data_IF_500482269977
#
_entry.id   IF_500482269977
#
_cell.length_a   1.000
_cell.length_b   1.000
_cell.length_c   1.000
_cell.angle_alpha   90.00
_cell.angle_beta   90.00
_cell.angle_gamma   90.00
#
_symmetry.space_group_name_H-M   'P 1'
#
loop_
_entity.id
_entity.type
_entity.pdbx_description
1 polymer ?
#
# COMPACT_ATOMS: atom_id res chain seq x y z
N UNK A 1 45.88 35.13 36.10
CA UNK A 1 45.35 34.52 35.20
C UNK A 1 43.58 34.07 35.38
N UNK A 2 43.12 34.24 34.02
CA UNK A 2 41.65 34.08 34.90
C UNK A 2 41.04 32.68 33.29
N UNK A 3 41.21 31.74 33.71
CA UNK A 3 40.30 31.07 32.53
C UNK A 3 39.17 30.89 32.61
N UNK A 4 38.32 31.39 31.45
CA UNK A 4 37.08 31.32 31.24
C UNK A 4 36.53 30.14 30.59
N UNK A 5 35.63 29.10 31.38
CA UNK A 5 35.51 27.80 30.37
C UNK A 5 34.18 28.07 30.07
N UNK A 6 33.89 28.26 28.85
CA UNK A 6 32.60 28.21 27.89
C UNK A 6 32.53 26.99 27.97
N UNK A 7 30.67 26.31 28.11
CA UNK A 7 30.30 25.76 28.14
C UNK A 7 29.78 25.56 26.74
N UNK A 8 29.57 24.69 25.90
CA UNK A 8 28.67 24.45 24.75
C UNK A 8 27.86 23.29 25.12
N UNK A 9 26.82 23.25 25.53
CA UNK A 9 25.42 22.61 25.42
C UNK A 9 25.28 22.58 24.07
N UNK A 10 25.68 21.10 23.22
CA UNK A 10 25.19 20.45 22.40
C UNK A 10 23.79 19.81 22.34
N UNK A 11 23.08 20.55 22.15
CA UNK A 11 21.62 19.98 21.94
C UNK A 11 21.42 18.87 21.51
N UNK A 12 21.65 17.72 21.23
CA UNK A 12 21.05 16.86 19.89
C UNK A 12 19.58 16.17 20.11
N UNK A 13 18.69 17.55 19.53
CA UNK A 13 17.24 17.20 19.25
C UNK A 13 17.50 15.64 18.36
N UNK A 14 16.79 14.81 19.14
CA UNK A 14 15.96 13.78 18.50
C UNK A 14 14.79 14.13 17.85
N UNK A 15 15.22 14.29 16.86
CA UNK A 15 13.79 14.26 15.51
C UNK A 15 13.50 12.65 15.31
N UNK A 16 12.63 12.23 16.05
CA UNK A 16 11.72 11.03 15.52
C UNK A 16 11.35 11.01 14.23
N UNK A 17 12.60 10.54 13.16
CA UNK A 17 11.53 10.56 12.07
C UNK A 17 10.36 9.55 11.75
N UNK A 18 8.90 10.65 12.01
CA UNK A 18 7.80 9.26 11.82
C UNK A 18 7.73 8.87 10.67
N UNK A 19 7.97 7.82 10.93
CA UNK A 19 7.97 6.67 9.71
C UNK A 19 6.10 7.08 9.32
N UNK A 20 5.58 7.16 8.44
CA UNK A 20 4.41 7.18 7.81
C UNK A 20 4.13 5.05 7.52
N UNK A 21 2.89 4.85 7.15
CA UNK A 21 2.32 3.53 7.17
C UNK A 21 1.55 3.55 5.77
N UNK A 22 1.59 2.73 5.24
CA UNK A 22 -0.28 2.11 4.29
C UNK A 22 0.01 0.57 4.30
N UNK A 23 -1.11 0.21 4.75
CA UNK A 23 -1.58 -0.98 4.22
C UNK A 23 -1.94 -1.05 3.28
N UNK A 24 -1.46 -2.55 2.35
CA UNK A 24 -1.99 -3.13 0.70
C UNK A 24 -2.89 -4.02 1.00
N UNK A 25 -3.84 -3.72 0.68
CA UNK A 25 -5.18 -4.88 0.20
C UNK A 25 -5.47 -5.37 -0.92
N UNK A 26 -5.41 -6.54 -1.32
CA UNK A 26 -6.35 -6.97 -2.27
C UNK A 26 -7.57 -7.25 -2.03
N UNK A 27 -8.95 -6.55 -3.23
CA UNK A 27 -9.74 -6.72 -2.63
C UNK A 27 -11.14 -7.17 -3.66
N UNK A 28 -11.92 -7.96 -3.39
CA UNK A 28 -12.88 -8.90 -4.09
C UNK A 28 -14.19 -7.95 -3.89
N UNK A 29 -14.01 -7.30 -5.21
CA UNK A 29 -15.31 -6.14 -5.79
C UNK A 29 -16.56 -7.50 -6.39
N UNK A 30 -17.42 -7.27 -5.45
CA UNK A 30 -19.02 -7.98 -5.98
C UNK A 30 -20.06 -6.90 -6.13
N UNK A 31 -20.11 -7.02 -7.55
CA UNK A 31 -21.68 -6.05 -7.83
C UNK A 31 -22.77 -7.04 -8.43
N UNK A 32 -24.02 -6.89 -7.80
CA UNK A 32 -24.94 -7.64 -8.19
C UNK A 32 -26.08 -6.71 -9.31
N UNK A 33 -26.56 -7.32 -10.25
CA UNK A 33 -27.59 -6.49 -10.86
C UNK A 33 -28.28 -7.15 -11.61
N UNK A 34 -29.56 -6.87 -12.16
CA UNK A 34 -30.96 -7.60 -12.61
C UNK A 34 -30.11 -8.47 -13.98
N UNK A 35 -29.08 -8.18 -14.04
CA UNK A 35 -28.31 -9.21 -15.29
C UNK A 35 -27.56 -10.37 -14.76
N UNK A 36 -27.46 -10.42 -13.22
CA UNK A 36 -26.15 -11.28 -12.95
C UNK A 36 -25.41 -10.81 -11.90
N UNK A 37 -24.35 -11.87 -11.54
CA UNK A 37 -23.04 -11.21 -10.01
C UNK A 37 -21.89 -10.86 -11.09
N UNK A 38 -21.46 -9.89 -10.97
CA UNK A 38 -19.84 -9.40 -11.70
C UNK A 38 -19.15 -9.52 -10.30
N UNK A 39 -17.91 -10.32 -10.26
CA UNK A 39 -16.69 -10.43 -9.52
C UNK A 39 -15.44 -9.74 -9.97
N UNK A 40 -14.74 -8.82 -9.83
CA UNK A 40 -13.52 -8.11 -10.00
C UNK A 40 -12.69 -7.87 -8.77
N UNK A 41 -11.38 -8.14 -9.01
CA UNK A 41 -10.27 -8.05 -8.05
C UNK A 41 -9.51 -6.54 -8.33
N UNK A 42 -9.24 -5.64 -7.62
CA UNK A 42 -8.78 -4.21 -7.18
C UNK A 42 -7.90 -4.60 -5.98
N UNK A 43 -6.96 -3.34 -5.89
CA UNK A 43 -6.60 -3.35 -4.77
C UNK A 43 -7.04 -1.70 -3.98
N UNK A 44 -6.39 -1.70 -2.63
CA UNK A 44 -6.70 -0.79 -1.81
C UNK A 44 -5.63 -0.58 -1.09
N UNK A 45 -5.67 0.57 -0.69
CA UNK A 45 -4.36 1.42 -0.12
C UNK A 45 -4.53 2.51 1.04
N UNK A 46 -4.65 2.00 2.63
CA UNK A 46 -5.04 2.37 3.86
C UNK A 46 -4.09 2.97 4.45
N UNK A 47 -3.71 4.30 5.35
CA UNK A 47 -2.88 4.37 6.19
C UNK A 47 -2.22 3.03 7.60
N UNK A 48 -3.55 2.44 7.79
CA UNK A 48 -4.11 1.53 8.72
C UNK A 48 -5.51 0.78 8.05
N UNK A 49 -5.62 -0.81 8.93
CA UNK A 49 -6.98 -1.42 9.16
C UNK A 49 -8.10 0.37 8.97
N UNK A 50 -8.93 -0.17 7.33
CA UNK A 50 -10.16 1.21 7.57
C UNK A 50 -11.04 0.89 9.09
N UNK A 51 -11.22 2.20 9.45
CA UNK A 51 -12.47 2.29 10.54
C UNK A 51 -13.72 2.12 10.26
N UNK A 52 -14.58 2.22 9.20
CA UNK A 52 -16.01 2.15 8.24
C UNK A 52 -16.18 2.19 6.84
N UNK A 53 -16.94 1.72 6.04
CA UNK A 53 -17.17 1.58 5.02
C UNK A 53 -17.32 2.43 4.44
N UNK A 54 -17.17 3.55 4.88
CA UNK A 54 -17.45 5.23 4.08
C UNK A 54 -16.28 5.38 3.66
N UNK A 55 -14.75 5.21 4.47
CA UNK A 55 -13.57 4.79 4.62
C UNK A 55 -13.00 4.04 3.01
N UNK A 56 -13.72 2.88 3.35
CA UNK A 56 -13.52 1.92 2.18
C UNK A 56 -14.42 2.01 0.84
N UNK A 57 -15.39 2.63 0.49
CA UNK A 57 -15.60 3.22 -0.53
C UNK A 57 -15.50 4.40 -0.99
N UNK A 58 -14.71 5.45 -0.28
CA UNK A 58 -13.85 6.64 -0.60
C UNK A 58 -12.88 6.27 -1.21
N UNK A 59 -11.86 5.35 -0.53
CA UNK A 59 -10.64 5.43 -1.07
C UNK A 59 -10.36 4.45 -2.51
N UNK A 60 -9.43 4.91 -3.10
CA UNK A 60 -9.54 4.83 -4.34
C UNK A 60 -9.18 3.34 -4.84
N UNK A 61 -9.59 2.90 -6.16
CA UNK A 61 -9.40 1.21 -6.23
C UNK A 61 -8.57 0.98 -7.32
N UNK A 62 -7.35 0.45 -7.53
CA UNK A 62 -6.22 0.01 -8.76
C UNK A 62 -6.30 -0.98 -9.13
N UNK A 63 -6.34 -1.44 -10.37
CA UNK A 63 -6.65 -2.40 -11.24
C UNK A 63 -5.66 -3.18 -11.35
N UNK A 64 -5.79 -4.60 -11.61
CA UNK A 64 -5.05 -5.42 -11.79
C UNK A 64 -4.18 -5.53 -13.71
N UNK A 65 -3.11 -5.46 -13.31
CA UNK A 65 -2.74 -5.15 -14.80
C UNK A 65 -1.39 -5.93 -14.62
N UNK A 66 -1.39 -6.43 -16.36
CA UNK A 66 0.24 -7.05 -16.34
C UNK A 66 1.50 -6.13 -16.88
N UNK A 67 1.10 -4.84 -16.15
CA UNK A 67 2.26 -3.92 -16.78
C UNK A 67 1.54 -2.42 -16.41
N UNK A 68 2.47 -1.74 -15.60
CA UNK A 68 1.90 -0.89 -14.64
C UNK A 68 3.32 0.18 -14.96
N UNK A 69 3.90 0.24 -16.07
CA UNK A 69 4.85 0.84 -16.45
C UNK A 69 4.86 2.33 -16.75
N UNK A 70 5.90 3.29 -16.51
CA UNK A 70 5.29 4.58 -17.40
C UNK A 70 3.71 5.78 -16.41
N UNK A 71 3.18 6.01 -17.33
CA UNK A 71 1.75 6.67 -16.68
C UNK A 71 0.85 5.72 -16.40
N UNK A 72 1.21 4.30 -16.67
CA UNK A 72 -0.32 3.60 -16.48
C UNK A 72 -0.51 3.04 -14.88
N UNK A 73 -1.58 3.49 -13.96
CA UNK A 73 -1.90 3.29 -12.94
C UNK A 73 -2.32 2.12 -12.58
N UNK A 74 -2.05 1.62 -11.20
CA UNK A 74 -2.66 0.12 -11.42
C UNK A 74 -1.34 -0.83 -10.33
N UNK A 75 -2.02 -2.02 -10.48
CA UNK A 75 -1.30 -3.07 -9.53
C UNK A 75 -0.96 -3.75 -10.50
N UNK A 76 0.41 -4.86 -10.70
CA UNK A 76 1.19 -5.87 -11.21
C UNK A 76 1.45 -6.89 -10.14
N UNK A 77 0.65 -7.92 -9.99
CA UNK A 77 1.25 -9.07 -8.85
C UNK A 77 1.22 -10.17 -9.52
N UNK A 78 2.86 -10.90 -9.24
CA UNK A 78 3.41 -12.18 -9.50
C UNK A 78 3.67 -13.04 -8.38
N UNK A 79 3.32 -14.18 -8.45
CA UNK A 79 3.17 -15.71 -7.90
C UNK A 79 1.51 -16.02 -7.14
N UNK A 80 1.78 -16.99 -6.47
CA UNK A 80 0.61 -17.75 -6.15
C UNK A 80 -0.42 -17.00 -5.35
N UNK A 81 0.28 -16.21 -4.48
CA UNK A 81 -0.45 -15.03 -3.37
C UNK A 81 -1.44 -13.88 -3.83
N UNK A 82 -1.22 -13.86 -5.46
CA UNK A 82 -1.75 -12.48 -6.16
C UNK A 82 -3.19 -12.85 -6.21
N UNK A 83 -4.02 -13.54 -5.25
CA UNK A 83 -5.51 -13.90 -5.07
C UNK A 83 -6.13 -13.01 -3.31
N UNK A 84 -6.94 -13.00 -3.24
CA UNK A 84 -7.67 -12.48 -2.52
C UNK A 84 -7.34 -13.52 -1.37
N UNK A 85 -7.56 -14.71 -1.10
CA UNK A 85 -7.77 -15.68 -0.24
C UNK A 85 -6.30 -16.44 -0.29
N UNK A 86 -5.19 -16.51 -0.75
CA UNK A 86 -4.06 -17.11 -0.92
C UNK A 86 -2.79 -16.32 0.42
N UNK A 87 -1.87 -16.97 0.82
CA UNK A 87 -0.33 -16.43 1.66
C UNK A 87 -0.32 -15.10 1.05
N UNK A 88 -0.23 -13.83 1.28
CA UNK A 88 0.42 -12.98 0.98
C UNK A 88 2.15 -12.82 0.85
N UNK A 89 2.44 -14.09 1.46
CA UNK A 89 3.93 -14.59 1.85
C UNK A 89 4.23 -15.16 0.39
N UNK A 90 3.13 -15.69 -0.36
CA UNK A 90 3.08 -16.32 -1.97
C UNK A 90 3.05 -15.41 -3.30
N UNK A 91 2.67 -14.24 -2.52
CA UNK A 91 3.44 -13.36 -3.72
C UNK A 91 5.25 -13.44 -4.40
N UNK A 92 5.33 -13.25 -5.33
CA UNK A 92 6.83 -13.23 -5.65
C UNK A 92 7.33 -11.28 -6.32
N UNK A 93 6.36 -11.01 -6.34
CA UNK A 93 6.53 -9.70 -7.22
C UNK A 93 5.25 -9.21 -6.86
N UNK A 94 5.41 -7.90 -6.19
CA UNK A 94 4.10 -6.75 -6.23
C UNK A 94 4.61 -5.35 -7.03
N UNK A 95 4.50 -5.14 -8.26
CA UNK A 95 4.57 -3.34 -8.61
C UNK A 95 3.45 -3.01 -8.60
N UNK A 96 3.67 -1.73 -8.03
CA UNK A 96 2.66 -0.69 -8.18
C UNK A 96 2.81 0.46 -8.46
N UNK A 97 2.05 1.30 -9.53
CA UNK A 97 2.02 2.19 -9.56
C UNK A 97 0.84 3.57 -9.67
N UNK A 98 0.62 4.26 -8.31
CA UNK A 98 -0.51 4.59 -7.44
C UNK A 98 -0.72 5.72 -8.46
N UNK A 99 0.54 6.74 -9.33
CA UNK A 99 0.16 7.85 -9.80
C UNK A 99 1.73 7.78 -10.93
N UNK A 100 0.77 8.12 -11.57
CA UNK A 100 2.36 7.78 -12.71
C UNK A 100 2.77 9.28 -13.29
N UNK A 101 2.35 9.87 -12.78
CA UNK A 101 2.91 11.53 -13.21
C UNK A 101 3.21 11.93 -12.12
N UNK A 102 4.55 13.15 -12.33
CA UNK A 102 4.91 13.73 -11.48
C UNK A 102 3.75 14.42 -10.51
N UNK A 103 3.98 14.07 -8.87
CA UNK A 103 4.84 13.22 -8.69
C UNK A 103 4.37 11.76 -8.74
N UNK A 104 5.93 10.83 -9.38
CA UNK A 104 5.61 9.68 -8.95
C UNK A 104 5.15 8.95 -8.14
N UNK A 105 4.53 7.75 -7.94
CA UNK A 105 4.45 6.91 -6.84
C UNK A 105 4.37 5.08 -7.57
N UNK A 106 5.47 5.26 -8.02
CA UNK A 106 6.18 4.06 -8.42
C UNK A 106 7.15 2.79 -7.42
N UNK A 107 6.79 2.04 -6.98
CA UNK A 107 7.72 0.81 -6.65
C UNK A 107 7.09 -0.91 -6.87
N UNK A 108 8.57 -1.14 -6.81
CA UNK A 108 8.29 -2.94 -7.06
C UNK A 108 8.89 -3.46 -5.38
N UNK A 109 7.81 -4.63 -5.37
CA UNK A 109 8.46 -5.55 -4.01
C UNK A 109 8.94 -6.55 -4.31
N UNK A 110 9.75 -7.38 -3.88
CA UNK A 110 10.37 -8.24 -4.30
C UNK A 110 10.47 -9.11 -3.71
N UNK A 111 10.02 -10.36 -3.55
CA UNK A 111 10.29 -11.47 -2.55
C UNK A 111 11.46 -12.30 -1.94
N UNK A 112 12.81 -11.75 -3.06
CA UNK A 112 13.69 -12.43 -3.03
C UNK A 112 14.93 -11.18 -2.54
N UNK A 113 14.31 -10.07 -2.00
CA UNK A 113 14.94 -9.33 -1.69
C UNK A 113 13.98 -8.43 -0.35
N UNK A 114 13.45 -9.24 0.29
CA UNK A 114 12.97 -8.79 1.56
C UNK A 114 11.88 -7.89 1.63
N UNK A 115 11.06 -7.49 0.24
CA UNK A 115 10.21 -6.69 0.23
C UNK A 115 10.63 -5.30 0.47
N UNK A 116 12.10 -5.31 0.15
CA UNK A 116 12.11 -3.35 0.22
C UNK A 116 11.33 -3.18 -1.07
N UNK A 117 10.79 -1.30 -0.82
CA UNK A 117 10.19 -0.66 -1.64
C UNK A 117 10.90 0.12 -2.56
N UNK A 118 11.41 -0.50 -3.50
CA UNK A 118 12.58 -0.06 -5.07
C UNK A 118 11.34 0.62 -5.62
N UNK A 119 12.25 2.07 -5.86
CA UNK A 119 11.45 2.78 -7.25
C UNK A 119 12.20 2.60 -8.35
N UNK A 120 11.21 2.90 -9.47
CA UNK A 120 11.76 3.29 -10.49
C UNK A 120 13.49 3.59 -11.11
N UNK A 121 14.25 4.48 -10.47
CA UNK A 121 15.49 5.21 -10.04
C UNK A 121 16.33 3.84 -9.14
N UNK A 122 15.63 2.61 -9.35
CA UNK A 122 16.82 2.07 -8.05
C UNK A 122 16.94 1.98 -6.65
N UNK A 123 16.34 3.54 -6.34
CA UNK A 123 16.26 3.82 -5.03
C UNK A 123 15.75 2.86 -4.06
N UNK A 124 15.96 2.55 -2.96
CA UNK A 124 15.06 2.39 -1.43
C UNK A 124 14.07 3.63 -0.76
N UNK A 125 12.65 3.14 -1.18
CA UNK A 125 11.68 4.28 -0.59
C UNK A 125 11.15 3.60 0.92
N UNK A 126 11.73 2.65 1.34
CA UNK A 126 10.91 1.99 2.37
C UNK A 126 11.00 0.53 2.12
N UNK A 127 10.46 -0.28 3.42
CA UNK A 127 10.69 -1.75 3.02
C UNK A 127 9.07 -2.64 3.66
N UNK A 128 8.55 -3.27 3.10
CA UNK A 128 7.08 -3.63 3.29
C UNK A 128 7.23 -5.01 4.19
N UNK A 129 6.44 -5.12 5.09
CA UNK A 129 6.24 -6.69 5.77
C UNK A 129 5.13 -7.24 5.07
N UNK A 130 5.05 -8.46 4.76
CA UNK A 130 4.20 -9.72 4.91
C UNK A 130 3.08 -8.92 6.46
N UNK A 131 1.93 -8.76 6.06
CA UNK A 131 1.19 -8.24 6.96
C UNK A 131 -0.06 -8.12 7.23
N UNK A 132 -0.18 -10.26 6.96
CA UNK A 132 -1.64 -10.54 6.93
C UNK A 132 -2.95 -10.34 8.16
N UNK A 133 -4.11 -10.33 8.46
CA UNK A 133 -5.16 -10.28 9.16
C UNK A 133 -5.42 -8.74 8.63
N UNK A 134 -6.74 -8.41 9.78
CA UNK A 134 -7.29 -7.10 9.39
C UNK A 134 -8.08 -6.61 8.01
N UNK A 135 -8.46 -8.02 7.84
CA UNK A 135 -9.60 -8.13 6.79
C UNK A 135 -10.47 -6.83 6.86
N UNK A 136 -11.47 -6.78 6.07
CA UNK A 136 -12.71 -5.86 6.32
C UNK A 136 -13.76 -6.46 5.27
N UNK A 137 -14.55 -6.41 5.78
CA UNK A 137 -16.06 -6.48 5.00
C UNK A 137 -17.08 -4.98 4.51
N UNK A 138 -17.48 -4.68 3.56
CA UNK A 138 -17.97 -3.63 3.73
C UNK A 138 -19.23 -3.88 2.29
N UNK A 139 -20.05 -3.57 3.18
CA UNK A 139 -21.96 -3.27 1.97
C UNK A 139 -22.26 -2.04 2.02
N UNK A 140 -22.80 -1.51 0.87
CA UNK A 140 -23.35 -0.99 0.30
C UNK A 140 -24.70 -1.31 -0.24
N UNK A 141 -26.13 -1.67 0.12
CA UNK A 141 -27.19 -2.14 0.18
C UNK A 141 -27.18 -3.69 0.14
N UNK A 142 -27.54 -4.57 -0.86
CA UNK A 142 -27.52 -5.85 -1.58
C UNK A 142 -27.11 -6.01 -2.60
N UNK A 143 -26.76 -4.83 -3.10
CA UNK A 143 -26.17 -4.79 -4.61
C UNK A 143 -24.24 -4.56 -4.39
N UNK A 144 -23.52 -4.14 -3.84
CA UNK A 144 -22.33 -3.64 -3.93
C UNK A 144 -21.34 -4.04 -2.70
N UNK A 145 -20.86 -5.19 -2.94
CA UNK A 145 -19.77 -5.59 -1.83
C UNK A 145 -18.18 -5.53 -2.07
N UNK A 146 -17.19 -5.05 -1.09
CA UNK A 146 -16.07 -4.96 -0.77
C UNK A 146 -15.27 -5.83 -0.15
N UNK A 147 -14.71 -6.56 0.20
CA UNK A 147 -14.04 -7.75 0.98
C UNK A 147 -12.26 -7.47 0.72
N UNK A 148 -12.26 -6.60 1.69
CA UNK A 148 -10.20 -6.15 1.55
C UNK A 148 -9.93 -6.88 2.41
N UNK A 149 -8.79 -7.94 1.63
CA UNK A 149 -7.63 -9.04 2.18
C UNK A 149 -6.20 -8.16 2.72
N UNK A 150 -5.80 -8.18 3.46
CA UNK A 150 -4.92 -7.13 4.03
C UNK A 150 -3.45 -8.25 3.41
N UNK A 151 -2.36 -7.65 2.60
CA UNK A 151 -1.34 -8.15 1.98
C UNK A 151 0.11 -7.80 2.82
N UNK A 152 0.44 -6.55 2.55
CA UNK A 152 1.40 -5.65 3.01
C UNK A 152 0.86 -4.78 3.97
N UNK A 153 2.01 -4.43 4.92
CA UNK A 153 2.17 -2.95 5.87
C UNK A 153 3.60 -2.22 4.88
N UNK A 154 3.70 -1.38 4.68
CA UNK A 154 5.05 -0.98 3.93
C UNK A 154 4.95 0.39 5.05
N UNK A 155 6.28 0.91 5.38
CA UNK A 155 7.03 1.36 5.95
C UNK A 155 7.56 2.51 5.22
N UNK A 156 7.42 4.15 5.11
CA UNK A 156 7.66 4.63 4.14
C UNK A 156 7.48 6.35 4.69
N UNK A 157 7.85 7.07 4.05
CA UNK A 157 7.89 8.52 4.37
C UNK A 157 6.58 9.24 3.61
N UNK A 158 6.08 8.41 2.78
CA UNK A 158 4.31 8.46 1.80
C UNK A 158 3.55 7.82 2.97
N UNK A 159 2.20 9.19 3.09
CA UNK A 159 1.04 8.50 3.40
C UNK A 159 0.13 8.03 2.47
N UNK A 160 -0.86 7.21 3.03
CA UNK A 160 -1.85 6.86 2.20
C UNK A 160 -2.71 7.65 1.56
N UNK A 161 -2.47 8.96 2.14
CA UNK A 161 -3.44 10.57 1.26
C UNK A 161 -2.99 10.30 0.08
N UNK A 162 -1.07 10.35 0.02
CA UNK A 162 -0.29 10.54 -1.21
C UNK A 162 -0.64 9.58 -2.13
N UNK A 163 -1.33 8.47 -1.92
CA UNK A 163 -1.34 7.34 -2.80
C UNK A 163 -2.50 7.37 -3.61
N UNK A 164 -3.67 7.47 -2.79
CA UNK A 164 -5.21 7.90 -3.40
C UNK A 164 -5.40 9.25 -4.18
#
# INVERSE_FOLDING_TARGET
>A
MKLSLLRISLWLAAFSCVTANFDVYMVERTIVTDVGVSINKVWQVFEAEPKNCDEVFAAKTFVNSGDVSGTKTGVRCAGSGCDYKPPPGNIDVLEMNFHGTDPVYHWTLYKDRGWTMVGLDGNTYGDCIVFPNGDYNCHDSIYYFLEGYRKFRCLTKFTAGDLN
#
